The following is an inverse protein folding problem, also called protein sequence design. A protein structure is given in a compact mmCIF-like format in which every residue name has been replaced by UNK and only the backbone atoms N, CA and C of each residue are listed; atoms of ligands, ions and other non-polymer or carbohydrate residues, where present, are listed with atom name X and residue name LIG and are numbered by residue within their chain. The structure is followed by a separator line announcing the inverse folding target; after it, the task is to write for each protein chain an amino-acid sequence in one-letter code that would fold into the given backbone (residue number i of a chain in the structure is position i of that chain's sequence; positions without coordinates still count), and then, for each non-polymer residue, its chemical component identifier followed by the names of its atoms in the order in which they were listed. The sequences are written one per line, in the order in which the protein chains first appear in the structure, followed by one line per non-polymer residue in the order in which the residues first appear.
data_IF_368460405211
#
_entry.id   IF_368460405211
#
_cell.length_a   1.000
_cell.length_b   1.000
_cell.length_c   1.000
_cell.angle_alpha   90.00
_cell.angle_beta   90.00
_cell.angle_gamma   90.00
#
_symmetry.space_group_name_H-M   'P 1'
#
loop_
_entity.id
_entity.type
_entity.pdbx_description
1 polymer ?
#
# COMPACT_ATOMS: atom_id res chain seq x y z
N UNK A 1 1.69 -10.04 8.49
CA UNK A 1 1.83 -8.72 8.99
C UNK A 1 1.10 -7.64 7.55
N UNK A 2 0.58 -6.80 7.78
CA UNK A 2 -0.32 -6.22 6.58
C UNK A 2 -0.20 -5.03 7.19
N UNK A 3 -0.21 -4.08 5.47
CA UNK A 3 -0.58 -2.66 5.95
C UNK A 3 -1.85 -2.65 4.87
N UNK A 4 -2.83 -1.87 5.46
CA UNK A 4 -3.42 -1.74 4.57
C UNK A 4 -3.94 -0.01 4.79
N UNK A 5 -4.72 0.60 3.27
CA UNK A 5 -5.58 1.64 3.25
C UNK A 5 -6.31 2.25 4.65
N UNK A 6 -5.97 3.20 5.72
CA UNK A 6 -6.58 3.75 6.27
C UNK A 6 -6.95 5.21 6.71
N UNK A 7 -7.98 5.79 6.27
CA UNK A 7 -8.32 7.61 6.42
C UNK A 7 -8.34 7.97 8.30
N UNK A 8 -8.67 6.91 9.00
CA UNK A 8 -8.74 7.27 10.43
C UNK A 8 -7.84 6.76 11.08
N UNK A 9 -6.97 5.71 10.71
CA UNK A 9 -6.15 5.23 11.42
C UNK A 9 -6.57 3.83 12.09
N UNK A 10 -7.44 3.80 12.36
CA UNK A 10 -8.82 2.68 13.08
C UNK A 10 -9.20 1.47 12.10
N UNK A 11 -9.28 1.48 10.88
CA UNK A 11 -9.83 0.37 10.43
C UNK A 11 -9.06 0.24 8.68
N UNK A 12 -9.22 -0.72 8.38
CA UNK A 12 -8.78 -0.94 6.61
C UNK A 12 -9.93 -0.22 6.21
N UNK A 13 -9.85 0.51 4.63
CA UNK A 13 -10.32 0.55 3.86
C UNK A 13 -10.45 0.10 2.32
N UNK A 14 -11.07 -0.02 1.40
CA UNK A 14 -11.17 -0.15 -0.14
C UNK A 14 -11.30 1.28 -0.80
N UNK A 15 -11.89 2.30 -0.11
CA UNK A 15 -12.03 3.64 -0.93
C UNK A 15 -11.30 4.48 -0.60
N UNK A 16 -10.84 5.25 -1.51
CA UNK A 16 -9.85 6.43 -1.33
C UNK A 16 -8.77 6.13 -1.74
N UNK A 17 -7.83 6.97 -2.12
CA UNK A 17 -6.19 6.47 -2.34
C UNK A 17 -5.33 6.15 -1.00
N UNK A 18 -4.09 5.77 -1.01
CA UNK A 18 -2.87 5.36 -0.13
C UNK A 18 -2.62 6.91 0.54
N UNK A 19 -2.49 8.02 0.02
CA UNK A 19 -2.25 9.44 0.17
C UNK A 19 -2.89 9.61 1.48
N UNK A 20 -4.35 9.02 1.70
CA UNK A 20 -5.33 9.40 2.48
C UNK A 20 -4.64 8.63 4.47
N UNK A 21 -3.60 7.88 4.43
CA UNK A 21 -2.93 6.98 5.34
C UNK A 21 -3.49 5.83 5.35
N UNK A 22 -2.91 4.67 6.27
CA UNK A 22 -2.44 3.27 6.23
C UNK A 22 -2.10 3.15 7.53
N UNK A 23 -2.14 1.85 7.93
CA UNK A 23 -2.17 0.94 9.18
C UNK A 23 -1.41 -0.10 8.95
N UNK A 24 -0.53 -0.51 9.67
CA UNK A 24 0.24 -1.76 9.64
C UNK A 24 -0.26 -2.81 10.95
N UNK A 25 -0.04 -3.29 10.92
CA UNK A 25 -0.67 -4.70 12.08
C UNK A 25 -0.19 -5.70 11.68
N UNK A 26 0.07 -7.23 13.21
CA UNK A 26 -0.15 -8.13 13.05
C UNK A 26 -1.54 -8.46 12.86
N UNK A 27 -1.39 -9.04 11.52
CA UNK A 27 -2.56 -10.21 10.88
C UNK A 27 -1.94 -11.83 11.16
N UNK A 28 -2.78 -12.57 12.01
CA UNK A 28 -2.28 -13.83 12.78
C UNK A 28 -3.26 -14.34 12.36
N UNK A 29 -4.91 -14.23 11.69
CA UNK A 29 -5.65 -15.32 10.94
C UNK A 29 -5.37 -14.83 9.80
N UNK A 30 -4.81 -14.04 8.55
CA UNK A 30 -4.16 -14.00 7.53
C UNK A 30 -5.73 -13.26 6.66
N UNK A 31 -6.33 -12.84 7.21
CA UNK A 31 -7.99 -12.01 6.65
C UNK A 31 -7.39 -10.45 6.11
N UNK A 32 -6.46 -9.84 6.17
CA UNK A 32 -6.13 -8.48 6.06
C UNK A 32 -6.78 -7.68 5.92
N UNK A 33 -7.60 -7.88 7.37
CA UNK A 33 -8.28 -6.92 7.85
C UNK A 33 -7.65 -6.68 9.52
N UNK A 34 -7.92 -5.70 10.06
CA UNK A 34 -7.18 -5.18 11.72
C UNK A 34 -8.41 -5.70 12.33
N UNK A 35 -8.15 -6.81 13.05
CA UNK A 35 -9.10 -7.15 14.32
C UNK A 35 -9.30 -6.94 15.62
N UNK A 36 -10.11 -7.02 16.67
CA UNK A 36 -9.98 -6.95 17.82
C UNK A 36 -8.83 -8.35 18.31
N UNK A 37 -7.76 -7.81 18.95
CA UNK A 37 -6.88 -7.88 19.94
C UNK A 37 -5.50 -8.46 18.82
N UNK A 38 -5.82 -8.07 17.63
CA UNK A 38 -4.31 -7.98 16.43
C UNK A 38 -3.74 -6.68 17.20
N UNK A 39 -2.30 -6.82 17.15
CA UNK A 39 -1.29 -5.88 17.34
C UNK A 39 -1.02 -4.90 16.32
N UNK A 40 -1.38 -3.55 16.53
CA UNK A 40 -1.51 -2.37 16.07
C UNK A 40 0.17 -1.78 15.92
N UNK A 41 0.76 -2.13 14.97
CA UNK A 41 2.33 -1.76 14.80
C UNK A 41 2.86 -0.03 14.16
N UNK A 42 2.19 0.44 13.40
CA UNK A 42 2.34 1.61 13.03
C UNK A 42 0.88 2.77 12.81
N UNK A 43 0.94 3.53 12.61
CA UNK A 43 -0.40 4.24 11.70
C UNK A 43 0.52 5.47 11.19
N UNK A 44 0.04 5.44 9.89
CA UNK A 44 0.25 6.55 9.05
C UNK A 44 -0.75 7.37 8.61
N UNK A 45 -0.69 9.06 9.05
CA UNK A 45 -1.72 10.04 8.51
C UNK A 45 -1.54 10.25 6.95
N UNK A 46 -2.34 11.26 6.86
CA UNK A 46 -2.16 11.74 5.00
C UNK A 46 -1.43 12.09 4.67
N UNK A 47 -0.78 11.69 3.86
CA UNK A 47 0.46 12.38 2.87
C UNK A 47 0.49 14.14 2.66
N UNK A 48 -0.43 14.82 3.08
CA UNK A 48 -0.78 16.37 2.19
C UNK A 48 -1.15 15.75 1.22
N UNK A 49 -1.95 17.14 0.97
CA UNK A 49 -2.57 17.25 -0.35
C UNK A 49 -1.87 17.94 -1.88
N UNK A 50 -0.50 17.53 -1.50
CA UNK A 50 0.41 17.63 -2.92
C UNK A 50 1.39 16.67 -3.97
N UNK A 51 0.61 15.27 -3.19
CA UNK A 51 0.62 13.74 -3.91
C UNK A 51 -0.73 13.27 -3.79
N UNK A 52 -0.90 12.25 -4.85
CA UNK A 52 -1.63 11.19 -4.77
C UNK A 52 -1.12 9.88 -5.33
N UNK A 53 -0.86 8.61 -4.17
CA UNK A 53 -1.07 7.43 -4.30
C UNK A 53 -1.30 6.21 -4.08
N UNK A 54 -1.63 6.04 -5.59
CA UNK A 54 -2.42 4.85 -6.20
C UNK A 54 -1.71 3.70 -5.98
N UNK A 55 -2.44 2.55 -5.94
CA UNK A 55 -1.73 1.05 -6.10
C UNK A 55 -2.83 0.23 -7.06
N UNK A 56 -1.72 -0.74 -8.25
CA UNK A 56 -2.47 -1.26 -8.57
C UNK A 56 -3.31 -2.24 -8.27
N UNK A 57 -4.55 -3.51 -9.14
CA UNK A 57 -5.14 -4.29 -8.66
C UNK A 57 -4.72 -4.99 -7.33
N UNK A 58 -3.14 -5.78 -7.30
CA UNK A 58 -2.55 -6.85 -6.27
C UNK A 58 -2.34 -6.02 -5.08
N UNK A 59 -2.29 -4.74 -4.86
CA UNK A 59 -1.96 -3.83 -3.84
C UNK A 59 -2.97 -2.09 -3.72
N UNK A 60 -4.24 -2.06 -4.38
CA UNK A 60 -5.48 -1.28 -4.67
C UNK A 60 -5.38 -1.10 -3.17
N UNK A 61 -5.52 -1.79 -2.23
CA UNK A 61 -6.19 -1.95 -0.98
C UNK A 61 -5.44 -2.36 0.26
N UNK A 62 -4.42 -3.29 0.23
CA UNK A 62 -3.39 -3.93 1.12
C UNK A 62 -2.15 -4.60 0.42
N UNK A 63 -1.34 -4.68 1.52
CA UNK A 63 -0.22 -5.39 1.11
C UNK A 63 0.10 -6.41 2.18
N UNK A 64 0.50 -7.74 2.13
CA UNK A 64 0.45 -8.54 3.11
C UNK A 64 1.93 -9.40 2.86
N UNK A 65 2.69 -9.50 4.10
CA UNK A 65 3.94 -10.20 4.71
C UNK A 65 3.74 -11.53 5.30
N UNK A 66 4.32 -12.42 4.95
CA UNK A 66 4.83 -13.69 5.26
C UNK A 66 5.73 -13.34 6.51
N UNK A 67 6.16 -14.33 7.65
CA UNK A 67 7.09 -14.83 8.39
C UNK A 67 8.04 -14.35 8.00
N UNK A 68 8.72 -15.14 6.47
CA UNK A 68 9.62 -15.31 5.27
C UNK A 68 10.15 -13.56 4.81
N UNK A 69 9.18 -12.99 4.70
CA UNK A 69 9.14 -11.40 4.49
C UNK A 69 8.69 -11.32 2.68
N UNK A 70 8.30 -12.92 2.56
CA UNK A 70 7.16 -12.69 1.12
C UNK A 70 5.93 -12.66 0.84
N UNK A 71 5.78 -11.34 -0.22
CA UNK A 71 4.39 -10.62 -0.01
C UNK A 71 3.39 -11.56 -0.89
N UNK A 72 2.58 -11.90 -0.15
CA UNK A 72 1.07 -12.46 -0.50
C UNK A 72 -0.23 -11.96 -0.11
N UNK A 73 -1.33 -12.34 -1.46
CA UNK A 73 -2.66 -12.27 -0.98
C UNK A 73 -3.29 -13.14 0.36
N UNK A 74 -4.15 -12.98 0.61
CA UNK A 74 -4.95 -13.21 1.68
C UNK A 74 -4.99 -15.32 1.09
N UNK A 75 -5.50 -15.45 -0.48
CA UNK A 75 -5.32 -16.63 -1.34
C UNK A 75 -4.22 -17.18 -1.12
N UNK A 76 -3.24 -16.98 -0.83
CA UNK A 76 -1.76 -17.63 -0.44
C UNK A 76 -1.71 -17.17 -1.89
N UNK A 77 -1.83 -16.65 -3.00
CA UNK A 77 -1.01 -16.85 -4.13
C UNK A 77 0.19 -15.33 -4.32
N UNK A 78 1.21 -15.32 -4.54
CA UNK A 78 1.95 -13.96 -4.83
C UNK A 78 1.67 -12.87 -4.88
N UNK A 79 1.79 -11.89 -3.87
CA UNK A 79 1.36 -10.64 -3.93
C UNK A 79 2.67 -9.43 -4.63
N UNK A 80 2.19 -9.33 -6.18
CA UNK A 80 3.20 -8.03 -7.06
C UNK A 80 2.33 -7.07 -7.60
N UNK A 81 2.46 -6.05 -7.28
CA UNK A 81 2.16 -4.82 -7.42
C UNK A 81 2.92 -3.36 -7.42
N UNK A 82 2.28 -2.58 -7.94
CA UNK A 82 3.37 -1.31 -8.47
C UNK A 82 1.98 -0.64 -7.70
N UNK A 83 2.69 0.66 -6.87
CA UNK A 83 1.87 2.22 -6.18
C UNK A 83 2.61 2.59 -7.46
N UNK A 84 1.95 4.10 -7.40
CA UNK A 84 2.15 5.41 -8.45
C UNK A 84 2.15 6.31 -7.56
N UNK A 85 2.98 6.93 -7.20
CA UNK A 85 2.98 8.08 -6.86
C UNK A 85 3.57 9.05 -7.53
N UNK A 86 2.08 10.10 -7.41
CA UNK A 86 1.70 11.54 -8.07
C UNK A 86 1.88 12.85 -8.28
N UNK A 87 2.95 13.54 -8.31
CA UNK A 87 2.86 14.92 -7.57
C UNK A 87 1.11 15.81 -8.40
N UNK A 88 0.87 16.62 -7.56
CA UNK A 88 -0.79 17.05 -7.98
C UNK A 88 -0.40 18.23 -9.07
N UNK A 89 0.53 18.57 -8.78
CA UNK A 89 0.78 19.56 -9.85
C UNK A 89 1.39 19.37 -11.49
N UNK A 90 1.48 17.68 -11.82
CA UNK A 90 1.77 16.91 -12.88
C UNK A 90 2.81 16.70 -13.56
N UNK A 91 3.95 17.36 -12.98
CA UNK A 91 5.38 17.31 -13.29
C UNK A 91 6.21 15.80 -13.22
N UNK A 92 6.19 15.50 -14.93
CA UNK A 92 6.21 14.43 -15.65
C UNK A 92 7.61 14.11 -14.66
N UNK A 93 8.79 14.69 -14.13
CA UNK A 93 10.06 14.30 -13.48
C UNK A 93 9.94 13.70 -12.66
N UNK A 94 8.74 13.97 -11.49
CA UNK A 94 8.47 13.88 -10.21
C UNK A 94 8.01 12.97 -9.91
N UNK A 95 7.33 12.37 -10.82
CA UNK A 95 6.59 10.89 -10.71
C UNK A 95 7.56 9.45 -10.36
N UNK A 96 7.11 8.68 -9.21
CA UNK A 96 7.68 7.47 -8.39
C UNK A 96 6.85 6.33 -8.82
N UNK A 97 7.77 5.54 -8.95
CA UNK A 97 6.60 3.87 -8.71
C UNK A 97 7.44 3.27 -7.96
N UNK A 98 6.75 2.86 -6.70
CA UNK A 98 7.45 1.29 -6.08
C UNK A 98 6.39 0.01 -6.26
N UNK A 99 7.46 -0.41 -6.85
CA UNK A 99 7.51 -2.35 -6.87
C UNK A 99 7.61 -2.96 -6.36
N UNK A 100 6.85 -3.76 -6.17
CA UNK A 100 6.45 -4.81 -4.85
C UNK A 100 6.70 -6.09 -5.94
N UNK A 101 7.64 -7.11 -5.58
CA UNK A 101 8.34 -8.23 -6.01
C UNK A 101 7.40 -9.48 -5.11
N UNK A 102 6.67 -10.42 -5.30
CA UNK A 102 6.08 -11.23 -4.76
C UNK A 102 6.98 -12.23 -3.57
N UNK A 103 8.75 -11.72 -4.00
CA UNK A 103 9.62 -12.01 -2.79
C UNK A 103 9.53 -10.61 -2.01
N UNK A 104 8.72 -10.01 -2.10
CA UNK A 104 8.32 -8.94 -0.53
C UNK A 104 9.32 -7.77 -0.88
N UNK A 105 10.04 -7.74 -1.67
CA UNK A 105 11.36 -6.79 -2.14
C UNK A 105 10.76 -5.44 -2.75
N UNK A 106 10.65 -4.28 -2.20
CA UNK A 106 9.70 -3.20 -2.59
C UNK A 106 11.49 -2.59 -3.83
N UNK A 107 10.76 -1.39 -5.07
CA UNK A 107 11.89 -0.82 -5.09
C UNK A 107 11.52 0.26 -5.85
N UNK A 108 11.86 1.51 -5.57
CA UNK A 108 11.68 2.78 -6.40
C UNK A 108 12.13 2.56 -7.55
N UNK A 109 11.30 3.16 -8.19
CA UNK A 109 11.78 3.39 -9.97
C UNK A 109 11.25 4.89 -10.62
N UNK A 110 11.70 5.97 -11.76
CA UNK A 110 11.23 6.83 -12.24
C UNK A 110 9.74 6.54 -12.84
N UNK A 111 9.08 6.99 -12.98
CA UNK A 111 7.81 7.08 -13.77
C UNK A 111 7.22 8.33 -14.77
N UNK A 112 6.76 8.60 -15.36
CA UNK A 112 6.17 9.23 -16.48
C UNK A 112 4.70 9.65 -16.23
N UNK A 113 4.64 10.98 -16.54
CA UNK A 113 3.55 12.06 -16.48
C UNK A 113 2.32 10.84 -17.25
N UNK A 114 2.41 10.16 -17.86
CA UNK A 114 1.43 9.12 -18.50
C UNK A 114 0.98 8.25 -17.33
N UNK A 115 1.91 7.51 -16.44
CA UNK A 115 1.05 6.72 -15.60
C UNK A 115 0.17 7.27 -14.04
N UNK A 116 0.21 9.13 -14.06
CA UNK A 116 -1.07 9.58 -13.73
C UNK A 116 -2.15 9.73 -14.37
N UNK A 117 -2.61 9.89 -15.21
CA UNK A 117 -3.72 9.69 -15.83
C UNK A 117 -5.06 8.60 -15.40
#
# INVERSE_FOLDING_TARGET
AVLCKSSNGEQCTRTGGWEQGWILFHDGNNNANWDPGELLLQQQGPLGKRVRLSGNSPVAHYVSYSASGSAKLVSGAFQAGTFTLCPQNGAAGDVRKIVLSGTGRPRTVKGVAADCL
#
